data_IF_282234918009
#
_entry.id   IF_282234918009
#
_cell.length_a   1.000
_cell.length_b   1.000
_cell.length_c   1.000
_cell.angle_alpha   90.00
_cell.angle_beta   90.00
_cell.angle_gamma   90.00
#
_symmetry.space_group_name_H-M   'P 1'
#
loop_
_entity.id
_entity.type
_entity.pdbx_description
1 polymer ?
#
# COMPACT_ATOMS: atom_id res chain seq x y z
N UNK A 1 -24.97 -3.13 5.26
CA UNK A 1 -24.83 -2.16 4.13
C UNK A 1 -23.59 -2.00 4.07
N UNK A 2 -22.78 -1.53 4.75
CA UNK A 2 -21.23 -1.01 4.49
C UNK A 2 -20.67 -2.10 3.69
N UNK A 3 -20.58 -3.73 4.03
CA UNK A 3 -20.05 -4.24 3.38
C UNK A 3 -19.99 -4.61 1.86
N UNK A 4 -21.85 -4.54 1.53
CA UNK A 4 -21.67 -4.39 0.33
C UNK A 4 -21.27 -2.95 -0.45
N UNK A 5 -20.99 -2.27 -0.19
CA UNK A 5 -20.32 -1.06 -0.92
C UNK A 5 -19.10 -1.13 -1.16
N UNK A 6 -18.04 -1.77 0.38
CA UNK A 6 -16.83 -2.10 0.32
C UNK A 6 -16.53 -2.90 -0.73
N UNK A 7 -17.20 -4.41 -0.81
CA UNK A 7 -17.18 -5.34 -1.98
C UNK A 7 -17.18 -4.66 -3.34
N UNK A 8 -17.89 -3.60 -3.80
CA UNK A 8 -17.93 -2.85 -5.27
C UNK A 8 -16.92 -2.09 -5.14
N UNK A 9 -16.38 -1.31 -4.10
CA UNK A 9 -15.42 -0.49 -4.05
C UNK A 9 -13.78 -1.22 -4.34
N UNK A 10 -13.85 -2.57 -3.63
CA UNK A 10 -12.87 -3.28 -3.72
C UNK A 10 -12.78 -4.20 -5.14
N UNK A 11 -13.59 -4.50 -6.10
CA UNK A 11 -13.96 -4.96 -7.51
C UNK A 11 -13.58 -3.90 -8.20
N UNK A 12 -14.07 -2.65 -7.91
CA UNK A 12 -13.27 -1.30 -8.62
C UNK A 12 -11.97 -1.47 -8.70
N UNK A 13 -11.65 -0.61 -7.48
CA UNK A 13 -10.09 -0.78 -7.22
C UNK A 13 -9.00 -1.46 -6.67
N UNK A 14 -9.43 -2.90 -6.88
CA UNK A 14 -8.75 -3.99 -6.22
C UNK A 14 -7.93 -4.39 -5.06
N UNK A 15 -7.00 -4.30 -5.02
CA UNK A 15 -6.34 -4.53 -3.33
C UNK A 15 -5.69 -3.17 -2.97
N UNK A 16 -6.09 -2.45 -3.38
CA UNK A 16 -5.82 -0.90 -3.33
C UNK A 16 -6.73 -0.33 -1.56
N UNK A 17 -5.33 -0.53 -0.46
CA UNK A 17 -6.28 0.10 0.50
C UNK A 17 -6.52 1.60 0.80
N UNK A 18 -5.32 2.23 0.19
CA UNK A 18 -5.67 3.71 -0.15
C UNK A 18 -6.20 4.27 -1.23
N UNK A 19 -7.14 4.79 -1.39
CA UNK A 19 -7.61 5.47 -2.75
C UNK A 19 -7.20 7.09 -2.79
N UNK A 20 -6.35 7.49 -3.65
CA UNK A 20 -6.20 9.20 -4.09
C UNK A 20 -7.07 9.76 -4.68
N UNK A 21 -7.42 11.06 -4.43
CA UNK A 21 -8.03 11.94 -4.98
C UNK A 21 -8.57 11.77 -6.12
N UNK A 22 -8.27 10.94 -7.22
CA UNK A 22 -8.39 11.51 -8.16
C UNK A 22 -9.89 10.32 -8.81
N UNK A 23 -8.94 9.25 -8.03
CA UNK A 23 -9.93 7.96 -7.91
C UNK A 23 -11.41 8.24 -7.00
N UNK A 24 -11.23 8.78 -6.52
CA UNK A 24 -12.47 9.84 -5.55
C UNK A 24 -13.28 10.53 -5.97
N UNK A 25 -12.64 11.10 -6.78
CA UNK A 25 -13.45 12.48 -7.46
C UNK A 25 -15.07 11.85 -8.16
N UNK A 26 -14.82 10.78 -9.17
CA UNK A 26 -16.09 10.48 -10.05
C UNK A 26 -16.74 9.69 -8.59
N UNK A 27 -16.65 9.31 -7.42
CA UNK A 27 -17.85 8.64 -6.23
C UNK A 27 -18.22 10.14 -5.78
N UNK A 28 -17.63 11.12 -5.17
CA UNK A 28 -17.97 11.83 -4.53
C UNK A 28 -18.51 13.36 -5.17
N UNK A 29 -18.40 13.24 -6.43
CA UNK A 29 -19.12 14.02 -7.68
C UNK A 29 -18.21 15.55 -7.00
N UNK A 30 -17.27 15.09 -6.92
CA UNK A 30 -15.92 16.80 -6.28
C UNK A 30 -14.63 16.54 -6.96
N UNK A 31 -14.20 17.14 -7.67
CA UNK A 31 -12.99 17.73 -8.41
C UNK A 31 -12.09 17.85 -7.50
N UNK A 32 -10.92 16.68 -7.75
CA UNK A 32 -9.77 17.14 -7.05
C UNK A 32 -9.24 18.10 -6.22
N UNK A 33 -9.07 19.13 -7.60
CA UNK A 33 -8.99 20.60 -6.69
C UNK A 33 -9.94 20.86 -5.62
N UNK A 34 -11.35 20.96 -5.72
CA UNK A 34 -12.06 21.07 -4.45
C UNK A 34 -11.93 20.37 -3.55
N UNK A 35 -11.65 18.82 -3.72
CA UNK A 35 -10.96 18.28 -2.70
C UNK A 35 -9.98 19.14 -1.64
N UNK A 36 -8.98 19.00 -2.35
CA UNK A 36 -7.58 19.84 -1.91
C UNK A 36 -7.92 21.19 -1.09
N UNK A 37 -9.12 21.77 -1.69
CA UNK A 37 -9.59 23.19 -1.15
C UNK A 37 -10.34 22.99 0.24
N UNK A 38 -11.07 21.69 0.19
CA UNK A 38 -11.82 21.55 1.71
C UNK A 38 -10.97 21.19 3.00
N UNK A 39 -9.81 20.21 1.83
CA UNK A 39 -8.79 19.48 3.25
C UNK A 39 -8.21 20.47 3.59
N UNK A 40 -7.43 21.72 2.91
CA UNK A 40 -6.58 22.72 3.46
C UNK A 40 -7.64 23.81 4.58
N UNK A 41 -8.98 23.38 4.25
CA UNK A 41 -9.79 24.44 5.02
C UNK A 41 -9.96 23.64 6.42
N UNK A 42 -9.23 21.90 6.50
CA UNK A 42 -10.01 21.51 7.10
C UNK A 42 -11.48 20.55 7.77
N UNK A 43 -12.32 21.27 6.07
CA UNK A 43 -13.77 20.82 6.39
C UNK A 43 -14.46 19.78 5.33
N UNK A 44 -13.00 18.94 4.98
CA UNK A 44 -12.98 17.69 4.13
C UNK A 44 -13.81 16.27 4.92
N UNK A 45 -14.95 15.68 4.38
CA UNK A 45 -15.67 15.08 5.86
C UNK A 45 -15.09 13.41 5.68
N UNK A 46 -14.53 13.06 5.38
CA UNK A 46 -13.49 12.17 5.33
C UNK A 46 -12.10 12.04 5.89
N UNK A 47 -11.67 10.77 6.71
CA UNK A 47 -10.26 11.79 7.33
C UNK A 47 -9.00 11.40 6.22
N UNK A 48 -8.12 11.75 6.50
CA UNK A 48 -7.02 11.79 4.83
C UNK A 48 -5.83 11.20 5.84
N UNK A 49 -5.31 10.31 4.94
CA UNK A 49 -3.69 9.57 5.26
C UNK A 49 -3.00 10.29 4.69
N UNK A 50 -1.70 11.09 5.41
CA UNK A 50 -0.81 11.65 4.42
C UNK A 50 0.31 10.46 4.06
N UNK A 51 1.11 10.71 3.14
CA UNK A 51 1.84 9.59 2.76
C UNK A 51 3.08 10.04 2.17
N UNK A 52 4.15 10.71 2.78
CA UNK A 52 5.10 11.74 2.10
C UNK A 52 4.50 12.86 1.45
N UNK A 53 4.31 12.74 -0.20
CA UNK A 53 4.19 14.22 -0.65
C UNK A 53 2.45 13.57 -0.99
N UNK A 54 2.19 12.54 -1.16
CA UNK A 54 0.50 11.84 -1.55
C UNK A 54 -0.41 11.96 -0.47
N UNK A 55 -1.83 12.39 -0.38
CA UNK A 55 -2.62 12.29 0.11
C UNK A 55 -3.49 11.06 -0.63
N UNK A 56 -4.14 10.21 0.61
CA UNK A 56 -5.23 9.12 0.38
C UNK A 56 -5.84 9.04 1.61
N UNK A 57 -7.61 8.26 0.95
CA UNK A 57 -8.44 8.05 1.69
C UNK A 57 -7.97 6.74 1.97
N UNK A 58 -8.76 6.11 2.92
CA UNK A 58 -8.85 4.79 3.01
C UNK A 58 -10.40 3.77 2.36
N UNK A 59 -10.01 2.87 1.91
CA UNK A 59 -11.57 2.86 1.63
C UNK A 59 -12.73 2.24 2.20
N UNK A 60 -12.16 1.85 3.38
CA UNK A 60 -12.86 1.56 4.78
C UNK A 60 -13.20 2.69 5.28
N UNK A 61 -12.85 4.10 5.59
CA UNK A 61 -13.66 5.15 5.56
C UNK A 61 -14.24 5.90 4.24
N UNK A 62 -14.37 5.57 3.18
CA UNK A 62 -14.86 5.89 1.75
C UNK A 62 -16.35 5.11 1.79
N UNK A 63 -15.86 3.89 2.12
CA UNK A 63 -17.39 3.44 2.27
C UNK A 63 -18.35 3.47 3.65
N UNK A 64 -17.88 3.72 4.35
CA UNK A 64 -18.75 4.19 5.94
C UNK A 64 -19.27 5.59 5.17
N UNK A 65 -18.62 6.42 5.13
CA UNK A 65 -19.03 7.84 4.20
C UNK A 65 -20.50 7.48 3.15
N UNK A 66 -20.17 6.60 2.20
CA UNK A 66 -20.82 6.42 1.33
C UNK A 66 -22.06 5.69 1.51
N UNK A 67 -22.22 5.14 2.64
CA UNK A 67 -23.49 4.26 2.85
C UNK A 67 -24.41 5.03 4.40
N UNK A 68 -23.42 5.61 5.28
CA UNK A 68 -23.76 6.43 6.37
C UNK A 68 -24.09 7.42 6.20
N UNK A 69 -23.57 8.78 5.18
CA UNK A 69 -22.95 9.92 4.99
C UNK A 69 -22.17 10.55 5.97
N UNK A 70 -22.04 9.65 7.17
CA UNK A 70 -21.22 10.43 8.14
C UNK A 70 -20.04 8.98 7.98
N UNK A 71 -18.51 9.74 8.83
CA UNK A 71 -17.21 9.11 8.94
C UNK A 71 -17.33 9.08 10.70
N UNK A 72 -17.02 7.63 11.19
CA UNK A 72 -17.07 7.76 13.11
C UNK A 72 -15.52 7.86 12.79
N UNK A 73 -15.11 8.59 13.28
CA UNK A 73 -13.21 7.90 13.56
C UNK A 73 -13.57 8.06 15.23
N UNK A 74 -12.93 6.93 15.23
CA UNK A 74 -12.38 6.37 16.18
C UNK A 74 -11.08 6.29 16.48
N UNK A 75 -11.08 7.53 17.48
CA UNK A 75 -9.76 7.89 17.83
C UNK A 75 -9.95 6.67 19.16
N UNK A 76 -8.39 5.64 18.80
CA UNK A 76 -7.82 4.80 19.64
C UNK A 76 -7.39 5.84 20.37
N UNK A 77 -7.14 5.76 22.19
CA UNK A 77 -6.06 5.90 23.20
C UNK A 77 -5.15 6.12 22.41
N UNK A 78 -4.10 7.31 22.76
CA UNK A 78 -2.56 6.80 22.14
C UNK A 78 -2.21 6.16 23.47
N UNK A 79 -1.58 4.99 23.28
CA UNK A 79 -0.50 4.37 24.45
C UNK A 79 0.48 5.03 24.45
N UNK A 80 0.84 5.94 25.48
CA UNK A 80 1.98 6.77 26.07
C UNK A 80 3.16 5.93 25.75
N UNK A 81 3.61 5.89 24.89
CA UNK A 81 4.67 5.25 24.51
C UNK A 81 6.33 6.50 24.53
N UNK A 82 6.86 6.04 25.74
CA UNK A 82 7.95 7.25 26.39
C UNK A 82 9.15 6.80 24.85
N UNK A 83 8.95 7.99 24.02
CA UNK A 83 9.99 8.06 22.76
C UNK A 83 11.25 8.90 23.40
N UNK A 84 12.10 8.14 23.69
CA UNK A 84 13.39 8.77 23.81
C UNK A 84 13.77 8.88 22.66
N UNK A 85 14.43 10.79 22.22
CA UNK A 85 14.92 11.01 21.06
C UNK A 85 16.79 10.49 21.47
N UNK A 86 17.07 9.64 20.71
CA UNK A 86 18.18 9.50 20.57
C UNK A 86 19.08 10.89 20.33
N UNK A 87 19.88 11.67 20.72
CA UNK A 87 20.06 12.94 19.99
C UNK A 87 21.43 12.77 19.59
N UNK A 88 21.64 11.95 18.73
CA UNK A 88 23.12 11.89 17.91
C UNK A 88 22.62 12.13 17.22
N UNK A 89 23.34 14.05 17.04
CA UNK A 89 23.74 15.27 15.48
C UNK A 89 24.46 14.50 14.66
N UNK A 90 24.42 13.24 14.00
CA UNK A 90 25.18 13.26 12.45
C UNK A 90 24.52 13.94 11.98
N UNK A 91 25.55 14.75 11.76
CA UNK A 91 25.71 15.57 10.36
C UNK A 91 25.40 14.85 8.79
N UNK A 92 24.66 14.55 8.63
CA UNK A 92 24.26 13.63 7.54
C UNK A 92 24.72 14.12 6.38
N UNK A 93 25.92 14.02 6.05
CA UNK A 93 26.97 14.64 4.88
C UNK A 93 25.98 13.98 3.38
N UNK A 94 26.30 14.84 2.34
CA UNK A 94 26.16 14.70 0.78
C UNK A 94 26.22 12.92 0.35
N UNK A 95 27.14 12.50 0.77
CA UNK A 95 27.85 11.16 0.65
C UNK A 95 27.13 10.10 1.15
N UNK A 96 26.20 10.18 2.44
CA UNK A 96 25.32 9.14 3.25
C UNK A 96 24.16 8.66 2.04
N UNK A 97 23.61 9.71 1.52
CA UNK A 97 22.68 9.05 0.55
C UNK A 97 22.77 8.50 -0.77
N UNK A 98 24.07 8.85 -0.99
CA UNK A 98 24.66 8.16 -2.10
C UNK A 98 24.98 7.01 -2.03
N UNK A 99 25.81 6.56 -0.48
CA UNK A 99 26.07 5.61 -0.20
C UNK A 99 24.29 4.41 0.67
N UNK A 100 23.66 5.24 1.35
CA UNK A 100 22.46 4.35 1.35
C UNK A 100 21.78 3.79 -0.24
N UNK A 101 21.69 4.80 -0.96
CA UNK A 101 20.93 4.66 -2.49
C UNK A 101 21.73 2.99 -3.02
N UNK A 102 23.36 3.36 -2.90
CA UNK A 102 23.95 2.42 -3.41
C UNK A 102 23.75 1.17 -2.63
N UNK A 103 23.45 0.76 -1.22
CA UNK A 103 23.35 -0.39 -1.00
C UNK A 103 21.66 -0.87 -0.91
N UNK A 104 20.46 0.24 -1.39
CA UNK A 104 19.69 -0.01 -1.57
C UNK A 104 19.77 -1.05 -2.98
N UNK A 105 20.02 0.06 -3.40
CA UNK A 105 20.18 -0.92 -5.21
C UNK A 105 20.82 -2.50 -5.52
N UNK A 106 22.01 -2.50 -4.27
CA UNK A 106 22.36 -3.90 -3.99
C UNK A 106 21.80 -4.47 -3.64
N UNK A 107 20.79 -4.32 -2.55
CA UNK A 107 19.68 -5.51 -1.83
C UNK A 107 18.43 -5.94 -3.15
N UNK A 108 18.16 -4.56 -3.84
CA UNK A 108 17.42 -4.71 -4.83
C UNK A 108 17.85 -6.30 -5.68
N UNK A 109 19.22 -5.72 -6.30
CA UNK A 109 20.00 -7.06 -7.01
C UNK A 109 19.72 -8.37 -6.42
N UNK A 110 20.57 -8.33 -5.18
CA UNK A 110 20.30 -9.77 -4.68
C UNK A 110 18.62 -10.52 -4.49
N UNK A 111 18.13 -9.72 -3.79
CA UNK A 111 16.77 -10.15 -3.89
C UNK A 111 16.35 -10.73 -5.32
N UNK A 112 16.23 -9.51 -6.20
CA UNK A 112 16.09 -10.59 -8.02
C UNK A 112 16.37 -11.40 -8.40
N UNK A 113 18.06 -11.78 -7.87
CA UNK A 113 18.57 -12.92 -8.41
C UNK A 113 18.39 -14.40 -7.23
N UNK A 114 18.20 -13.89 -6.38
CA UNK A 114 17.34 -15.09 -5.27
C UNK A 114 15.69 -15.28 -5.86
N UNK A 115 15.27 -14.94 -6.16
CA UNK A 115 13.81 -15.14 -6.94
C UNK A 115 13.41 -15.52 -8.04
N UNK A 116 14.63 -15.31 -8.94
CA UNK A 116 14.90 -15.98 -10.31
C UNK A 116 16.07 -17.29 -9.87
N UNK A 117 16.74 -17.93 -9.17
CA UNK A 117 17.05 -18.72 -8.64
C UNK A 117 15.82 -19.13 -8.10
N UNK A 118 15.44 -19.32 -7.39
CA UNK A 118 13.86 -19.94 -7.03
C UNK A 118 13.15 -20.31 -7.90
N UNK A 119 12.30 -19.72 -8.88
CA UNK A 119 12.27 -19.66 -9.80
C UNK A 119 12.22 -20.92 -10.97
N UNK A 120 13.77 -21.09 -11.52
CA UNK A 120 14.04 -21.63 -12.16
C UNK A 120 14.39 -23.47 -11.19
N UNK A 121 14.69 -23.08 -10.18
CA UNK A 121 14.85 -24.35 -9.40
C UNK A 121 13.15 -25.24 -9.56
N UNK A 122 11.85 -23.90 -9.50
CA UNK A 122 10.55 -25.21 -9.37
C UNK A 122 10.55 -25.76 -10.46
N UNK A 123 10.92 -24.54 -11.73
CA UNK A 123 10.81 -24.79 -13.35
C UNK A 123 11.49 -26.39 -13.45
N UNK A 124 12.47 -26.47 -13.10
CA UNK A 124 13.55 -28.09 -12.85
C UNK A 124 12.47 -28.77 -12.30
N UNK A 125 12.13 -28.75 -11.53
CA UNK A 125 11.39 -29.71 -10.56
C UNK A 125 9.79 -30.07 -10.81
N UNK A 126 9.49 -29.08 -11.97
CA UNK A 126 8.32 -29.59 -12.14
C UNK A 126 8.60 -30.07 -13.59
N UNK A 127 9.85 -30.40 -14.60
CA UNK A 127 10.02 -31.01 -15.84
C UNK A 127 10.31 -32.48 -15.03
N UNK A 128 10.79 -32.86 -13.98
CA UNK A 128 11.32 -33.78 -13.66
C UNK A 128 10.38 -34.55 -13.33
N UNK A 129 9.35 -34.10 -12.73
CA UNK A 129 7.68 -35.23 -12.21
C UNK A 129 7.54 -34.47 -13.46
N UNK A 130 6.75 -34.13 -14.80
CA UNK A 130 6.58 -34.57 -15.92
C UNK A 130 7.27 -35.53 -16.59
N UNK A 131 8.37 -35.51 -16.22
CA UNK A 131 9.19 -36.92 -16.95
C UNK A 131 8.74 -38.27 -16.26
N UNK A 132 8.72 -38.25 -15.20
CA UNK A 132 8.37 -39.23 -14.35
C UNK A 132 7.22 -40.03 -14.55
N UNK A 133 6.39 -38.85 -14.41
CA UNK A 133 4.37 -39.31 -14.73
C UNK A 133 4.57 -40.10 -16.33
N UNK A 134 5.40 -39.74 -17.71
CA UNK A 134 5.54 -40.52 -18.66
C UNK A 134 6.72 -41.86 -18.66
N UNK A 135 7.39 -41.70 -17.53
CA UNK A 135 7.68 -43.51 -17.33
C UNK A 135 6.98 -44.60 -16.52
N UNK A 136 6.47 -43.96 -15.56
CA UNK A 136 5.30 -45.18 -15.48
C UNK A 136 4.07 -45.64 -16.11
N UNK A 137 3.87 -44.68 -17.16
CA UNK A 137 2.50 -44.96 -17.60
C UNK A 137 2.75 -46.45 -18.91
N UNK A 138 4.01 -46.78 -18.62
CA UNK A 138 4.21 -47.83 -19.97
C UNK A 138 4.79 -49.09 -18.88
N UNK A 139 3.94 -50.21 -18.97
CA UNK A 139 3.92 -51.35 -18.40
C UNK A 139 2.67 -52.28 -18.68
#
# INVERSE_FOLDING_TARGET
>A
MIDTVLADLKSRFGDKVLLSPEDIAPLIASSPAVQANLRSQGRFPIPVKKIGRKVGVSIYHLAEYLANGEVKIEVKPIEEYNFIPNKNNVKKGNKDWLLAFQEQNIFTHNLFVCVEKELLEIELHNQDEEIKVKFDGKI
#
